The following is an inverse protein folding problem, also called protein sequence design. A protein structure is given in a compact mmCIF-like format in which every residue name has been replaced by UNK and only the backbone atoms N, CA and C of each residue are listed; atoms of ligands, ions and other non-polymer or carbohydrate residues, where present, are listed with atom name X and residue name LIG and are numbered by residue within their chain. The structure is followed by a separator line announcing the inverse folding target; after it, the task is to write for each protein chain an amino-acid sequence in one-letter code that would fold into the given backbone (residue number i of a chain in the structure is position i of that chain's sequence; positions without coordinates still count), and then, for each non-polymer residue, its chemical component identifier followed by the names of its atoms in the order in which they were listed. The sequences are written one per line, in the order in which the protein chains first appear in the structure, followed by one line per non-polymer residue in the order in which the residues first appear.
data_IF_329295224636
#
_entry.id   IF_329295224636
#
_cell.length_a   1.000
_cell.length_b   1.000
_cell.length_c   1.000
_cell.angle_alpha   90.00
_cell.angle_beta   90.00
_cell.angle_gamma   90.00
#
_symmetry.space_group_name_H-M   'P 1'
#
loop_
_entity.id
_entity.type
_entity.pdbx_description
1 polymer ?
#
# COMPACT_ATOMS: atom_id res chain seq x y z
N UNK A 1 -30.03 -8.52 -33.33
CA UNK A 1 -28.76 -8.06 -33.80
C UNK A 1 -28.09 -8.86 -32.59
N UNK A 2 -27.50 -9.94 -32.95
CA UNK A 2 -26.70 -10.87 -31.56
C UNK A 2 -25.57 -9.71 -31.61
N UNK A 3 -25.07 -9.28 -30.89
CA UNK A 3 -23.38 -9.20 -30.62
C UNK A 3 -22.66 -10.17 -30.15
N UNK A 4 -21.71 -10.76 -31.16
CA UNK A 4 -20.73 -11.87 -30.94
C UNK A 4 -19.73 -11.55 -29.27
N UNK A 5 -19.84 -12.32 -28.51
CA UNK A 5 -19.29 -12.03 -27.37
C UNK A 5 -17.68 -12.77 -28.04
N UNK A 6 -16.87 -11.70 -28.08
CA UNK A 6 -15.38 -11.83 -28.10
C UNK A 6 -15.14 -12.88 -26.99
N UNK A 7 -14.40 -14.04 -27.37
CA UNK A 7 -13.85 -15.18 -26.53
C UNK A 7 -12.28 -15.09 -26.08
N UNK A 8 -12.44 -14.15 -25.23
CA UNK A 8 -11.26 -14.11 -24.30
C UNK A 8 -10.87 -15.22 -23.74
N UNK A 9 -9.32 -15.30 -24.34
CA UNK A 9 -8.78 -16.78 -23.84
C UNK A 9 -8.88 -16.77 -22.19
N UNK A 10 -9.50 -18.27 -21.95
CA UNK A 10 -9.24 -18.35 -20.60
C UNK A 10 -7.86 -18.40 -19.92
N UNK A 11 -7.35 -17.68 -19.11
CA UNK A 11 -6.22 -17.67 -18.29
C UNK A 11 -6.38 -19.08 -17.54
N UNK A 12 -6.10 -20.17 -18.30
CA UNK A 12 -6.00 -21.64 -17.53
C UNK A 12 -5.32 -22.20 -16.00
N UNK A 13 -5.93 -22.14 -14.89
CA UNK A 13 -5.53 -21.87 -13.68
C UNK A 13 -3.73 -22.45 -13.25
N UNK A 14 -3.13 -21.57 -13.98
CA UNK A 14 -1.59 -22.05 -13.83
C UNK A 14 -1.18 -21.74 -12.80
N UNK A 15 -0.45 -22.16 -11.65
CA UNK A 15 0.12 -21.42 -10.68
C UNK A 15 1.40 -21.55 -11.01
N UNK A 16 1.45 -20.00 -10.93
CA UNK A 16 2.57 -19.30 -11.79
C UNK A 16 3.66 -19.58 -10.68
N UNK A 17 5.23 -19.98 -11.38
CA UNK A 17 6.25 -20.91 -10.21
C UNK A 17 7.50 -19.54 -10.33
N UNK A 18 8.34 -19.23 -9.87
CA UNK A 18 9.48 -18.09 -9.49
C UNK A 18 10.07 -17.66 -10.85
N UNK A 19 9.98 -18.81 -11.86
CA UNK A 19 10.89 -18.44 -13.16
C UNK A 19 9.65 -17.45 -13.86
N UNK A 20 8.11 -18.05 -14.20
CA UNK A 20 7.19 -17.31 -14.85
C UNK A 20 7.33 -15.57 -14.21
N UNK A 21 7.35 -15.65 -12.69
CA UNK A 21 7.38 -14.26 -12.21
C UNK A 21 8.85 -13.78 -12.56
N UNK A 22 10.01 -14.31 -12.57
CA UNK A 22 11.06 -13.41 -13.38
C UNK A 22 10.82 -12.81 -14.35
N UNK A 23 10.39 -13.40 -15.27
CA UNK A 23 9.96 -12.94 -16.64
C UNK A 23 8.86 -11.89 -17.14
N UNK A 24 8.21 -11.83 -16.07
CA UNK A 24 6.39 -11.16 -15.78
C UNK A 24 6.89 -9.45 -16.05
N UNK A 25 6.27 -9.13 -16.96
CA UNK A 25 6.20 -7.36 -16.91
C UNK A 25 5.28 -6.98 -15.83
N UNK A 26 5.73 -5.68 -15.37
CA UNK A 26 5.01 -4.99 -14.23
C UNK A 26 3.34 -5.03 -14.87
N UNK A 27 2.56 -4.89 -15.73
CA UNK A 27 1.28 -4.92 -16.36
C UNK A 27 0.78 -6.31 -16.10
N UNK A 28 2.06 -7.81 -16.58
CA UNK A 28 1.02 -8.69 -16.24
C UNK A 28 1.08 -8.96 -14.62
N UNK A 29 2.09 -8.91 -13.83
CA UNK A 29 2.17 -8.84 -12.30
C UNK A 29 1.14 -8.16 -11.48
N UNK A 30 0.76 -6.79 -12.22
CA UNK A 30 -0.83 -6.36 -11.35
C UNK A 30 -2.11 -7.26 -11.21
N UNK A 31 -2.14 -7.59 -12.73
CA UNK A 31 -2.62 -8.70 -12.71
C UNK A 31 -3.33 -10.13 -12.09
N UNK A 32 -1.67 -10.51 -11.65
CA UNK A 32 -1.50 -11.52 -11.26
C UNK A 32 -2.02 -11.40 -9.35
N UNK A 33 -1.37 -9.99 -8.70
CA UNK A 33 -1.57 -9.26 -7.66
C UNK A 33 -3.40 -9.75 -7.09
N UNK A 34 -4.09 -9.52 -8.44
CA UNK A 34 -5.49 -9.73 -8.17
C UNK A 34 -5.98 -8.91 -6.96
N UNK A 35 -6.63 -9.42 -6.12
CA UNK A 35 -7.26 -8.29 -4.95
C UNK A 35 -6.38 -8.36 -3.37
N UNK A 36 -6.40 -7.60 -2.99
CA UNK A 36 -5.15 -7.21 -1.91
C UNK A 36 -6.48 -7.01 -0.74
N UNK A 37 -5.40 -6.69 0.36
CA UNK A 37 -5.68 -6.24 1.59
C UNK A 37 -4.72 -5.44 1.92
N UNK A 38 -4.50 -4.33 3.17
CA UNK A 38 -3.70 -4.20 4.28
C UNK A 38 -3.36 -4.97 5.38
N UNK A 39 -2.73 -5.35 6.14
CA UNK A 39 -2.41 -5.74 7.33
C UNK A 39 -2.38 -4.23 8.20
N UNK A 40 -3.20 -3.40 8.09
CA UNK A 40 -3.44 -2.16 8.44
C UNK A 40 -3.33 -2.02 10.09
N UNK A 41 -2.57 -0.81 10.63
CA UNK A 41 -2.57 -0.73 12.26
C UNK A 41 -2.16 -1.62 13.08
N UNK A 42 -0.88 -1.95 12.25
CA UNK A 42 -0.24 -3.50 12.61
C UNK A 42 1.13 -3.29 13.03
N UNK A 43 2.11 -3.62 11.65
CA UNK A 43 3.52 -3.41 11.86
C UNK A 43 4.00 -1.52 11.46
N UNK A 44 3.41 -1.08 11.20
CA UNK A 44 3.42 0.67 10.88
C UNK A 44 2.91 1.39 12.32
N UNK A 45 2.56 0.96 13.48
CA UNK A 45 2.01 1.36 14.78
C UNK A 45 2.88 2.32 15.08
N UNK A 46 3.58 3.49 14.35
CA UNK A 46 4.33 4.83 14.92
C UNK A 46 4.02 5.21 15.51
N UNK A 47 4.62 5.73 16.45
CA UNK A 47 4.80 7.24 17.67
C UNK A 47 4.69 6.29 18.78
N UNK A 48 4.88 4.98 19.32
CA UNK A 48 5.04 4.48 20.05
C UNK A 48 5.99 4.82 21.30
N UNK A 49 6.57 5.89 20.70
CA UNK A 49 7.68 6.37 21.74
C UNK A 49 8.22 6.10 22.97
N UNK A 50 6.98 5.64 23.62
CA UNK A 50 6.86 5.08 25.03
C UNK A 50 7.76 3.59 25.34
N UNK A 51 7.59 2.94 24.22
CA UNK A 51 7.87 1.51 23.96
C UNK A 51 9.71 1.64 24.27
N UNK A 52 9.92 3.05 23.60
CA UNK A 52 11.76 2.74 23.58
C UNK A 52 11.67 1.69 21.80
N UNK A 53 12.86 1.35 21.84
CA UNK A 53 13.62 0.96 20.71
C UNK A 53 14.07 -0.67 21.00
N UNK A 54 13.72 -1.02 21.99
CA UNK A 54 13.97 -2.60 22.38
C UNK A 54 12.81 -3.55 22.70
N UNK A 55 11.43 -3.02 22.79
CA UNK A 55 10.37 -3.45 23.02
C UNK A 55 10.62 -4.61 22.39
N UNK A 56 9.48 -5.08 22.79
CA UNK A 56 8.85 -6.73 22.31
C UNK A 56 8.33 -6.47 20.87
N UNK A 57 8.16 -6.91 19.38
CA UNK A 57 7.61 -6.35 18.49
C UNK A 57 6.19 -6.28 18.58
N UNK A 58 5.54 -7.29 19.39
CA UNK A 58 4.03 -7.70 19.44
C UNK A 58 3.96 -6.55 20.25
N UNK A 59 4.29 -5.89 20.99
CA UNK A 59 4.24 -4.61 22.03
C UNK A 59 3.79 -3.29 20.62
N UNK A 60 5.00 -3.25 20.14
CA UNK A 60 4.51 -2.75 18.89
C UNK A 60 3.27 -2.78 17.80
N UNK A 61 3.08 -4.18 17.46
CA UNK A 61 2.26 -4.48 16.52
C UNK A 61 0.96 -4.11 17.40
N UNK A 62 0.94 -4.79 18.61
CA UNK A 62 -0.19 -4.14 18.94
C UNK A 62 -0.60 -2.38 19.72
N UNK A 63 0.06 -1.98 19.70
CA UNK A 63 -0.12 -0.54 19.69
C UNK A 63 -0.88 0.44 19.45
N UNK A 64 -1.48 0.22 18.51
CA UNK A 64 -2.84 1.12 18.00
C UNK A 64 -4.13 -0.27 17.96
N UNK A 65 -4.39 -1.10 19.09
CA UNK A 65 -5.39 -1.98 18.96
C UNK A 65 -5.48 -3.52 18.54
N UNK A 66 -4.47 -3.41 17.14
CA UNK A 66 -4.73 -4.64 16.64
C UNK A 66 -4.56 -5.97 17.55
N UNK A 67 -4.42 -7.31 17.61
CA UNK A 67 -4.14 -7.91 18.06
C UNK A 67 -2.69 -8.68 17.68
N UNK A 68 -2.10 -9.58 18.22
CA UNK A 68 -0.69 -9.82 17.53
C UNK A 68 -1.75 -10.87 16.48
N UNK A 69 -0.59 -10.68 15.41
CA UNK A 69 -1.25 -11.34 14.27
C UNK A 69 -0.62 -13.05 14.16
N UNK A 70 -1.04 -13.70 13.52
CA UNK A 70 -1.38 -15.14 13.34
C UNK A 70 -0.81 -15.59 11.67
N UNK A 71 -0.37 -16.79 11.85
CA UNK A 71 -0.37 -17.51 10.52
C UNK A 71 -2.17 -17.93 9.69
N UNK A 72 -2.56 -17.84 10.72
CA UNK A 72 -3.87 -17.96 10.41
C UNK A 72 -5.28 -17.27 9.84
N UNK A 73 -4.36 -16.10 10.00
CA UNK A 73 -5.02 -14.42 10.02
C UNK A 73 -4.67 -14.62 7.62
N UNK A 74 -3.71 -15.06 7.44
CA UNK A 74 -3.48 -14.78 6.17
C UNK A 74 -4.10 -16.10 5.62
N UNK A 75 -3.92 -16.85 6.38
CA UNK A 75 -5.29 -18.22 5.32
C UNK A 75 -6.10 -17.69 5.30
N UNK A 76 -6.46 -17.17 6.32
CA UNK A 76 -8.47 -16.40 6.00
C UNK A 76 -8.24 -15.56 5.14
N UNK A 77 -7.69 -14.44 4.87
CA UNK A 77 -7.60 -13.60 4.15
C UNK A 77 -7.10 -14.38 2.20
N UNK A 78 -6.62 -15.51 2.55
CA UNK A 78 -6.67 -16.20 1.64
C UNK A 78 -7.56 -16.63 0.63
N UNK A 79 -8.55 -17.47 1.68
CA UNK A 79 -10.16 -17.82 2.11
C UNK A 79 -10.87 -17.09 1.81
N UNK A 80 -10.61 -16.18 2.20
CA UNK A 80 -11.52 -15.03 1.76
C UNK A 80 -11.51 -14.25 0.33
N UNK A 81 -10.46 -14.57 -0.28
CA UNK A 81 -10.63 -14.45 -1.57
C UNK A 81 -9.56 -13.08 -2.11
N UNK A 82 -8.34 -12.85 -1.10
CA UNK A 82 -7.30 -12.11 -1.42
C UNK A 82 -6.38 -13.19 -2.48
N UNK A 83 -6.01 -12.54 -3.34
CA UNK A 83 -4.61 -12.60 -4.00
C UNK A 83 -3.13 -12.07 -3.52
N UNK A 84 -3.27 -10.81 -2.60
CA UNK A 84 -2.32 -10.23 -1.90
C UNK A 84 -2.50 -9.56 -0.78
N UNK A 85 -1.26 -9.68 0.24
CA UNK A 85 -1.65 -8.68 1.55
C UNK A 85 -0.50 -7.32 1.14
N UNK A 86 -0.82 -6.31 1.26
CA UNK A 86 0.18 -5.21 2.00
C UNK A 86 0.41 -5.35 3.67
N UNK A 87 1.76 -5.23 4.19
CA UNK A 87 2.03 -5.55 5.47
C UNK A 87 3.02 -4.12 5.37
N UNK A 88 2.23 -3.31 5.83
CA UNK A 88 2.85 -1.68 6.17
C UNK A 88 3.69 -1.76 7.46
N UNK A 89 5.09 -1.20 7.56
CA UNK A 89 6.19 -1.35 8.47
C UNK A 89 6.34 0.30 8.93
N UNK A 90 6.70 0.30 9.84
CA UNK A 90 7.28 1.49 10.56
C UNK A 90 8.54 1.26 11.20
N UNK A 91 9.97 1.27 10.49
CA UNK A 91 11.06 0.67 10.83
C UNK A 91 11.90 1.52 11.71
N UNK A 92 11.70 2.98 11.73
CA UNK A 92 12.50 3.41 12.62
C UNK A 92 11.76 3.76 14.08
N UNK A 93 10.35 2.99 14.17
CA UNK A 93 9.90 3.10 15.51
C UNK A 93 10.81 1.44 16.44
N UNK A 94 12.14 1.39 15.87
CA UNK A 94 13.06 0.11 16.21
C UNK A 94 14.71 0.53 15.75
N UNK A 95 14.71 2.18 15.12
CA UNK A 95 15.81 2.27 15.28
C UNK A 95 16.26 3.73 15.76
N UNK A 96 17.27 3.77 16.75
CA UNK A 96 17.76 5.36 17.47
C UNK A 96 18.83 5.82 17.01
N UNK A 97 18.25 6.56 15.82
CA UNK A 97 18.82 7.19 15.05
C UNK A 97 19.33 8.76 15.07
N UNK A 98 18.45 9.43 16.22
CA UNK A 98 18.75 10.47 16.82
C UNK A 98 20.15 10.09 17.76
N UNK A 99 20.26 9.03 18.33
CA UNK A 99 21.52 9.22 18.63
C UNK A 99 22.80 8.38 18.27
N UNK A 100 22.35 8.05 16.55
CA UNK A 100 23.67 7.80 16.15
C UNK A 100 23.38 5.75 15.85
N UNK A 101 22.59 5.22 16.34
CA UNK A 101 22.23 3.57 15.45
C UNK A 101 21.11 4.15 14.78
N UNK A 102 21.68 3.63 13.19
CA UNK A 102 21.29 2.95 12.19
C UNK A 102 21.15 1.92 11.97
N UNK A 103 20.81 0.80 12.86
CA UNK A 103 20.08 -0.41 12.83
C UNK A 103 18.68 -0.60 13.34
N UNK A 104 18.14 -1.16 12.83
CA UNK A 104 16.74 -2.40 12.79
C UNK A 104 16.87 -2.97 13.81
N UNK A 105 16.08 -3.14 14.83
CA UNK A 105 16.04 -3.96 16.19
C UNK A 105 15.84 -5.31 15.38
N UNK A 106 16.85 -6.78 15.80
CA UNK A 106 17.18 -8.04 15.09
C UNK A 106 15.64 -8.95 15.51
N UNK A 107 15.06 -8.45 16.41
CA UNK A 107 13.45 -9.31 16.90
C UNK A 107 12.69 -8.44 15.87
N UNK A 108 12.67 -7.70 16.15
CA UNK A 108 11.71 -6.67 15.12
C UNK A 108 11.84 -7.03 13.63
N UNK A 109 12.97 -7.07 12.37
CA UNK A 109 13.02 -7.54 11.46
C UNK A 109 12.60 -9.32 11.67
N UNK A 110 12.97 -10.04 12.40
CA UNK A 110 12.27 -11.30 12.49
C UNK A 110 11.28 -11.25 12.20
N UNK A 111 10.69 -10.20 13.12
CA UNK A 111 9.03 -10.67 13.40
C UNK A 111 8.50 -9.94 12.04
N UNK A 112 8.83 -9.33 11.09
CA UNK A 112 8.44 -8.46 9.78
C UNK A 112 8.85 -10.13 8.77
N UNK A 113 9.79 -10.70 8.91
CA UNK A 113 10.21 -11.64 8.11
C UNK A 113 9.18 -13.19 8.47
N UNK A 114 8.89 -13.08 9.40
CA UNK A 114 7.98 -14.23 9.71
C UNK A 114 6.49 -14.09 9.66
N UNK A 115 5.53 -12.37 9.33
CA UNK A 115 4.89 -12.37 8.87
C UNK A 115 4.80 -12.32 7.26
N UNK A 116 5.98 -11.96 6.72
CA UNK A 116 5.83 -12.08 5.16
C UNK A 116 6.00 -13.46 5.20
N UNK A 117 6.87 -14.89 5.67
CA UNK A 117 7.17 -16.21 5.39
C UNK A 117 5.48 -16.56 5.93
N UNK A 118 4.83 -16.21 6.50
CA UNK A 118 3.25 -17.05 7.20
C UNK A 118 2.33 -16.20 5.86
N UNK A 119 2.33 -15.64 5.15
CA UNK A 119 1.71 -14.78 4.22
C UNK A 119 1.97 -15.53 2.62
N UNK A 120 3.61 -15.73 2.70
CA UNK A 120 3.80 -16.51 1.18
C UNK A 120 3.40 -18.06 1.03
N UNK A 121 3.55 -18.73 2.45
CA UNK A 121 3.27 -19.46 2.72
C UNK A 121 1.60 -19.87 2.34
N UNK A 122 0.59 -18.79 2.74
CA UNK A 122 -0.75 -18.88 3.01
C UNK A 122 -0.94 -18.76 0.77
N UNK A 123 0.18 -18.65 0.12
CA UNK A 123 0.01 -18.53 -1.33
C UNK A 123 -0.56 -16.86 -1.55
N UNK A 124 -0.10 -16.06 -0.67
CA UNK A 124 -0.65 -14.21 -1.03
C UNK A 124 0.63 -14.00 -1.32
N UNK A 125 0.28 -12.89 -2.61
CA UNK A 125 1.33 -12.06 -3.01
C UNK A 125 2.09 -11.02 -1.65
N UNK A 126 3.40 -10.81 -1.27
CA UNK A 126 3.44 -10.05 -0.36
C UNK A 126 3.59 -8.80 -0.42
N UNK A 127 3.52 -7.75 -0.26
CA UNK A 127 3.91 -6.05 -0.32
C UNK A 127 4.84 -5.45 1.04
N UNK A 128 5.96 -5.02 1.25
CA UNK A 128 6.08 -4.34 2.45
C UNK A 128 6.88 -2.84 1.94
N UNK A 129 6.69 -1.74 2.96
CA UNK A 129 6.82 -0.77 2.63
C UNK A 129 7.64 -0.11 3.99
N UNK A 130 7.92 1.27 3.78
CA UNK A 130 8.04 2.00 4.65
C UNK A 130 6.89 2.91 5.03
N UNK A 131 5.88 2.89 5.76
CA UNK A 131 5.03 3.74 6.40
C UNK A 131 4.34 4.31 7.42
N UNK A 132 4.86 5.39 7.09
CA UNK A 132 4.03 6.42 8.19
C UNK A 132 4.96 6.27 9.33
N UNK A 133 6.22 6.18 9.19
CA UNK A 133 7.09 6.19 9.73
C UNK A 133 8.13 7.21 10.54
N UNK A 134 7.38 7.43 11.50
CA UNK A 134 6.97 8.60 12.54
C UNK A 134 7.78 9.97 11.79
N UNK A 135 7.82 10.75 11.73
CA UNK A 135 8.86 12.15 12.22
C UNK A 135 10.08 12.22 11.23
N UNK A 136 10.66 11.12 10.51
CA UNK A 136 12.18 11.13 10.08
C UNK A 136 11.82 11.99 8.33
N UNK A 137 10.62 11.59 7.76
CA UNK A 137 10.93 12.13 6.80
C UNK A 137 10.87 13.41 6.31
N UNK A 138 10.11 14.41 6.65
CA UNK A 138 10.36 15.81 7.33
C UNK A 138 11.95 16.37 7.66
N UNK A 139 12.82 15.36 7.63
CA UNK A 139 14.23 15.66 7.09
C UNK A 139 14.63 16.04 6.00
N UNK A 140 13.73 15.61 4.66
CA UNK A 140 14.56 15.59 3.35
C UNK A 140 14.24 16.76 3.39
N UNK A 141 13.47 17.93 3.59
CA UNK A 141 13.04 19.13 3.60
C UNK A 141 14.35 20.20 4.84
N UNK A 142 15.43 19.56 5.40
CA UNK A 142 15.64 20.03 6.55
C UNK A 142 17.20 19.57 6.54
N UNK A 143 17.30 18.33 6.98
CA UNK A 143 18.83 17.97 6.44
C UNK A 143 19.14 16.21 5.66
N UNK A 144 18.64 16.95 4.58
CA UNK A 144 18.68 15.61 3.43
C UNK A 144 20.21 14.94 3.31
N UNK A 145 20.88 14.81 4.22
CA UNK A 145 22.08 13.79 4.53
C UNK A 145 21.84 12.80 5.35
N UNK A 146 21.06 13.57 6.72
CA UNK A 146 20.78 12.36 7.55
C UNK A 146 19.92 11.75 6.96
N UNK A 147 18.51 12.20 6.26
CA UNK A 147 17.50 11.70 6.13
C UNK A 147 18.03 10.48 4.92
N UNK A 148 19.08 10.86 3.88
CA UNK A 148 19.17 9.86 3.31
C UNK A 148 19.76 8.75 3.57
N UNK A 149 20.42 9.49 5.17
CA UNK A 149 21.36 8.08 5.82
C UNK A 149 20.45 6.84 6.61
N UNK A 150 19.23 7.78 7.26
CA UNK A 150 18.03 6.83 7.33
C UNK A 150 17.37 5.75 6.57
N UNK A 151 17.33 6.71 5.45
CA UNK A 151 16.55 5.94 3.92
C UNK A 151 17.31 4.53 3.59
N UNK A 152 18.98 4.95 3.68
CA UNK A 152 19.85 3.83 3.20
C UNK A 152 20.07 3.05 4.07
N UNK A 153 19.95 3.21 5.39
CA UNK A 153 19.92 1.92 6.46
C UNK A 153 18.87 1.31 6.60
N UNK A 154 17.33 1.52 6.63
CA UNK A 154 15.94 0.77 6.28
C UNK A 154 16.45 0.13 5.20
N UNK A 155 16.70 0.78 3.62
CA UNK A 155 16.76 -0.18 2.47
C UNK A 155 17.75 -1.02 2.12
N UNK A 156 19.29 -1.04 3.24
CA UNK A 156 20.34 -1.75 3.17
C UNK A 156 19.74 -3.33 4.28
N UNK A 157 19.00 -3.04 5.08
CA UNK A 157 18.48 -3.99 5.75
C UNK A 157 17.27 -4.87 5.46
N UNK A 158 16.75 -4.09 4.91
CA UNK A 158 15.60 -4.88 4.50
C UNK A 158 15.95 -5.44 3.08
N UNK A 159 16.17 -4.94 2.84
CA UNK A 159 16.84 -5.21 0.79
C UNK A 159 17.99 -6.64 1.57
N UNK A 160 19.25 -6.48 2.51
CA UNK A 160 20.40 -7.51 2.34
C UNK A 160 19.00 -8.80 2.94
N UNK A 161 17.86 -8.86 4.42
CA UNK A 161 17.49 -9.97 4.48
C UNK A 161 16.45 -10.69 3.78
N UNK A 162 15.83 -9.80 2.47
CA UNK A 162 15.01 -9.66 1.69
C UNK A 162 15.44 -10.29 0.43
N UNK A 163 16.70 -10.44 0.16
CA UNK A 163 17.67 -10.61 -1.56
C UNK A 163 17.21 -11.47 -1.78
N UNK A 164 16.72 -12.97 -1.43
CA UNK A 164 16.82 -14.37 -1.56
C UNK A 164 15.08 -14.47 -1.94
N UNK A 165 14.32 -13.91 -1.43
CA UNK A 165 12.53 -14.21 -1.22
C UNK A 165 11.80 -14.23 -2.54
N UNK A 166 11.10 -14.75 -2.72
CA UNK A 166 10.66 -14.91 -3.77
C UNK A 166 10.19 -13.65 -4.80
N UNK A 167 10.08 -13.77 -6.02
CA UNK A 167 9.59 -12.73 -6.76
C UNK A 167 8.17 -12.23 -6.24
N UNK A 168 7.65 -13.23 -5.80
CA UNK A 168 5.83 -12.63 -4.78
C UNK A 168 6.35 -11.41 -3.55
N UNK A 169 7.51 -11.56 -3.23
CA UNK A 169 7.71 -9.92 -2.39
C UNK A 169 8.28 -8.82 -2.84
N UNK A 170 7.34 -7.85 -3.08
CA UNK A 170 7.21 -6.66 -3.60
C UNK A 170 7.94 -5.53 -2.36
N UNK A 171 8.77 -4.54 -3.00
CA UNK A 171 8.97 -3.94 -2.08
C UNK A 171 8.41 -2.08 -2.40
N UNK A 172 7.57 -1.51 -1.88
CA UNK A 172 6.77 -0.24 -1.77
C UNK A 172 7.98 0.97 -1.22
N UNK A 173 8.73 1.72 -2.06
CA UNK A 173 9.57 2.58 -1.27
C UNK A 173 9.24 3.77 0.00
N UNK A 174 8.03 3.77 -0.02
CA UNK A 174 7.71 4.57 0.94
C UNK A 174 6.23 4.57 0.87
N UNK A 175 5.51 5.58 1.52
CA UNK A 175 3.82 5.16 1.42
C UNK A 175 3.34 6.72 1.35
N UNK A 176 2.10 7.46 2.18
CA UNK A 176 1.97 8.92 2.02
C UNK A 176 2.82 10.20 1.99
N UNK A 177 3.52 9.66 2.44
CA UNK A 177 4.98 10.70 3.06
C UNK A 177 5.72 11.61 2.26
N UNK A 178 5.53 11.27 0.57
CA UNK A 178 6.33 11.39 -0.36
C UNK A 178 5.60 12.69 -0.73
N UNK A 179 6.22 13.63 -1.06
CA UNK A 179 5.39 15.18 -1.22
C UNK A 179 5.48 15.93 -0.37
N UNK A 180 4.49 16.57 0.07
CA UNK A 180 4.59 17.91 0.98
C UNK A 180 4.96 17.54 2.43
N UNK A 181 4.88 16.11 2.95
CA UNK A 181 5.62 15.76 4.01
C UNK A 181 6.83 15.65 4.06
N UNK A 182 7.95 16.03 3.03
CA UNK A 182 9.22 16.40 3.22
C UNK A 182 9.64 17.79 3.81
N UNK A 183 8.19 18.58 4.59
CA UNK A 183 8.23 19.43 4.62
C UNK A 183 7.83 19.24 6.28
N UNK A 184 6.98 17.89 6.82
CA UNK A 184 6.85 17.98 8.03
C UNK A 184 7.80 18.67 9.32
N UNK A 185 7.15 18.73 10.52
CA UNK A 185 7.69 19.10 11.61
C UNK A 185 8.85 17.77 12.10
N UNK A 186 9.73 17.90 12.11
CA UNK A 186 10.77 17.29 13.02
C UNK A 186 11.85 17.59 14.01
N UNK A 187 11.30 17.53 15.29
CA UNK A 187 12.18 18.26 16.70
C UNK A 187 12.11 20.04 16.51
N UNK A 188 10.72 20.11 16.18
CA UNK A 188 10.52 21.98 16.15
C UNK A 188 11.06 22.26 14.89
N UNK A 189 11.22 21.74 13.96
CA UNK A 189 11.61 22.47 12.75
C UNK A 189 11.07 22.07 11.63
N UNK A 190 10.82 22.67 10.78
CA UNK A 190 10.11 22.22 9.33
C UNK A 190 10.69 22.47 8.21
N UNK A 191 10.61 21.70 7.41
CA UNK A 191 11.09 22.19 5.85
C UNK A 191 10.52 23.28 5.19
N UNK A 192 11.14 23.71 3.92
CA UNK A 192 10.51 25.10 3.28
C UNK A 192 10.59 24.47 1.40
N UNK A 193 10.15 23.28 1.30
CA UNK A 193 10.80 22.65 0.25
C UNK A 193 9.38 23.19 -0.82
N UNK A 194 9.87 24.16 -2.14
CA UNK A 194 8.57 24.12 -2.96
C UNK A 194 7.94 23.08 -3.45
N UNK A 195 6.69 23.23 -4.24
CA UNK A 195 6.30 22.26 -4.48
C UNK A 195 6.79 21.56 -6.23
N UNK A 196 8.07 22.18 -6.55
CA UNK A 196 8.77 22.19 -7.80
C UNK A 196 10.25 20.91 -7.40
N UNK A 197 10.39 21.86 -6.17
CA UNK A 197 11.53 21.02 -5.72
C UNK A 197 11.23 19.58 -4.99
N UNK A 198 9.75 19.03 -4.69
CA UNK A 198 9.49 18.16 -3.70
C UNK A 198 9.25 16.87 -4.67
N UNK A 199 9.01 17.52 -6.00
CA UNK A 199 8.64 16.69 -7.06
C UNK A 199 10.22 16.31 -7.55
N UNK A 200 11.14 16.80 -7.87
CA UNK A 200 12.40 16.69 -7.86
C UNK A 200 12.94 16.09 -7.09
N UNK A 201 12.72 15.88 -5.87
CA UNK A 201 13.30 15.09 -4.63
C UNK A 201 12.65 13.82 -5.00
N UNK A 202 11.60 14.09 -5.30
CA UNK A 202 10.56 12.79 -5.83
C UNK A 202 11.90 11.84 -6.59
N UNK A 203 12.02 12.42 -7.51
CA UNK A 203 12.12 11.86 -8.88
C UNK A 203 14.10 11.53 -8.82
N UNK A 204 14.69 12.32 -7.52
CA UNK A 204 15.56 11.73 -7.24
C UNK A 204 16.14 10.47 -6.27
N UNK A 205 14.82 10.72 -5.29
CA UNK A 205 14.62 9.68 -4.26
C UNK A 205 14.15 7.87 -4.76
N UNK A 206 13.34 8.53 -6.08
CA UNK A 206 12.90 7.15 -6.57
C UNK A 206 13.88 6.75 -7.24
N UNK A 207 14.87 7.00 -8.14
CA UNK A 207 15.64 6.71 -8.61
C UNK A 207 16.92 5.73 -8.01
N UNK A 208 17.15 6.80 -6.49
CA UNK A 208 17.87 5.92 -5.62
C UNK A 208 17.61 4.74 -5.38
N UNK A 209 15.97 4.74 -4.60
CA UNK A 209 15.56 3.68 -4.38
C UNK A 209 16.38 2.54 -5.31
N UNK A 210 15.81 2.56 -6.26
CA UNK A 210 15.62 1.62 -7.89
C UNK A 210 17.32 1.14 -7.89
N UNK A 211 18.05 1.97 -7.85
CA UNK A 211 19.39 1.85 -8.25
C UNK A 211 19.76 0.87 -6.70
N UNK A 212 19.62 1.29 -5.68
CA UNK A 212 20.17 0.69 -4.30
C UNK A 212 19.60 -0.56 -4.57
N UNK A 213 18.11 -0.95 -4.36
CA UNK A 213 17.98 -2.27 -4.82
C UNK A 213 18.16 -3.03 -5.32
N UNK A 214 18.62 -2.78 -6.56
CA UNK A 214 19.15 -3.33 -7.90
C UNK A 214 20.43 -4.23 -7.72
N UNK A 215 21.18 -3.04 -7.31
CA UNK A 215 22.75 -2.94 -6.68
C UNK A 215 22.88 -4.33 -5.57
N UNK A 216 22.07 -4.86 -4.76
CA UNK A 216 22.11 -5.46 -3.78
C UNK A 216 22.10 -7.10 -4.42
N UNK A 217 22.28 -7.20 -6.10
CA UNK A 217 21.52 -8.18 -6.19
C UNK A 217 21.17 -9.68 -6.40
N UNK A 218 20.95 -10.54 -6.33
CA UNK A 218 20.33 -11.72 -5.95
C UNK A 218 18.76 -11.69 -6.56
N UNK A 219 17.74 -11.53 -6.05
CA UNK A 219 16.65 -11.82 -6.56
C UNK A 219 16.22 -10.33 -6.33
N UNK A 220 17.05 -9.32 -5.79
CA UNK A 220 16.60 -7.71 -5.80
C UNK A 220 16.92 -7.24 -7.09
N UNK A 221 17.66 -7.48 -8.01
CA UNK A 221 18.13 -7.37 -9.28
C UNK A 221 17.16 -7.28 -10.13
N UNK A 222 15.81 -8.18 -9.99
CA UNK A 222 14.08 -8.49 -11.08
C UNK A 222 13.26 -7.87 -9.84
N UNK A 223 13.76 -8.10 -8.45
CA UNK A 223 12.33 -7.85 -7.88
C UNK A 223 11.48 -6.38 -8.72
N UNK A 224 9.81 -6.69 -8.58
CA UNK A 224 9.34 -5.89 -8.34
C UNK A 224 8.87 -4.93 -7.42
N UNK A 225 9.49 -3.33 -8.15
CA UNK A 225 9.47 -2.54 -6.67
C UNK A 225 8.21 -1.11 -6.87
N UNK A 226 7.53 -0.92 -6.24
CA UNK A 226 6.61 0.19 -6.28
C UNK A 226 7.07 1.75 -5.72
N UNK A 227 6.37 2.38 -6.75
CA UNK A 227 6.90 3.67 -6.26
C UNK A 227 5.95 4.70 -5.78
N UNK A 228 5.88 5.53 -4.67
CA UNK A 228 4.82 6.11 -4.02
C UNK A 228 4.62 7.28 -5.19
N UNK A 229 3.47 7.46 -5.63
CA UNK A 229 3.10 8.73 -6.26
C UNK A 229 3.19 9.91 -5.33
N UNK A 230 3.17 11.45 -5.67
CA UNK A 230 2.48 12.57 -4.87
C UNK A 230 2.01 12.83 -3.57
N UNK A 231 1.93 11.91 -2.58
CA UNK A 231 1.29 11.82 -1.52
C UNK A 231 0.00 10.93 -1.61
N UNK A 232 0.63 9.82 -2.80
CA UNK A 232 -0.24 8.99 -3.28
C UNK A 232 -1.69 9.50 -3.90
N UNK A 233 -1.77 10.99 -4.29
CA UNK A 233 -3.07 11.63 -4.66
C UNK A 233 -3.02 10.90 -6.75
N UNK A 234 -4.18 11.07 -6.91
CA UNK A 234 -3.72 10.64 -8.22
C UNK A 234 -3.72 11.93 -9.10
N UNK A 235 -4.61 13.02 -8.77
CA UNK A 235 -4.13 14.48 -9.61
C UNK A 235 -3.06 14.36 -9.81
N UNK A 236 -2.34 14.83 -8.43
CA UNK A 236 -1.00 15.13 -8.58
C UNK A 236 0.38 14.16 -8.52
N UNK A 237 -0.19 12.82 -8.24
CA UNK A 237 0.43 11.92 -9.33
C UNK A 237 1.03 11.73 -10.80
N UNK A 238 -0.19 11.91 -11.46
CA UNK A 238 -0.42 12.23 -12.87
C UNK A 238 -0.25 13.62 -13.44
N UNK A 239 0.83 15.13 -12.48
CA UNK A 239 0.85 16.00 -12.75
C UNK A 239 2.24 15.84 -13.63
N UNK A 240 2.69 16.53 -14.98
CA UNK A 240 3.53 16.42 -15.43
C UNK A 240 4.96 16.78 -15.00
N UNK A 241 5.26 17.64 -13.68
CA UNK A 241 6.27 17.00 -12.74
C UNK A 241 6.83 15.98 -12.21
N UNK A 242 5.59 14.69 -12.24
CA UNK A 242 5.97 13.82 -11.39
C UNK A 242 6.63 12.75 -12.32
N UNK A 243 7.68 12.23 -12.03
CA UNK A 243 8.56 11.21 -13.18
C UNK A 243 8.65 10.06 -12.33
N UNK A 244 8.41 8.60 -13.17
CA UNK A 244 8.84 7.22 -12.35
C UNK A 244 10.46 7.37 -12.84
N UNK A 245 11.18 6.74 -11.76
CA UNK A 245 12.40 6.45 -12.35
C UNK A 245 12.97 5.13 -13.26
N UNK A 246 13.83 5.37 -14.26
CA UNK A 246 14.43 4.21 -15.37
C UNK A 246 15.06 2.97 -13.95
N UNK A 247 15.03 1.93 -14.67
CA UNK A 247 14.75 0.42 -14.79
C UNK A 247 15.94 -0.36 -15.37
N UNK A 248 17.34 0.89 -15.99
CA UNK A 248 18.37 0.06 -16.45
C UNK A 248 18.64 -1.03 -16.85
N UNK A 249 18.71 -1.88 -15.30
CA UNK A 249 18.96 -3.19 -15.15
C UNK A 249 18.06 -4.44 -15.71
N UNK A 250 16.40 -3.92 -16.23
CA UNK A 250 15.93 -5.16 -16.81
C UNK A 250 15.33 -4.59 -18.07
N UNK A 251 15.24 -5.25 -19.14
CA UNK A 251 15.26 -5.13 -20.49
C UNK A 251 13.13 -5.44 -19.98
N UNK A 252 12.31 -5.41 -19.42
CA UNK A 252 11.24 -5.64 -19.48
C UNK A 252 10.71 -4.49 -17.66
N UNK A 253 9.70 -3.67 -17.80
CA UNK A 253 9.07 -3.10 -16.80
C UNK A 253 9.00 -4.09 -15.35
N UNK A 254 9.33 -3.72 -14.16
CA UNK A 254 9.53 -4.12 -13.11
C UNK A 254 8.77 -3.11 -12.09
N UNK A 255 8.50 -2.02 -12.60
CA UNK A 255 8.42 -0.75 -11.46
C UNK A 255 6.96 -0.70 -11.75
N UNK A 256 5.74 0.02 -10.66
CA UNK A 256 4.96 0.18 -10.51
C UNK A 256 4.54 1.26 -9.76
N UNK A 257 3.60 1.78 -9.84
CA UNK A 257 3.32 3.58 -9.13
C UNK A 257 2.37 3.35 -8.33
N UNK A 258 2.69 3.90 -7.17
CA UNK A 258 1.22 3.47 -6.01
C UNK A 258 0.37 4.72 -5.89
N UNK A 259 -0.75 4.74 -6.11
CA UNK A 259 -1.81 5.71 -5.22
C UNK A 259 -2.83 5.31 -4.19
N UNK A 260 -3.62 6.59 -3.29
CA UNK A 260 -4.60 5.35 -2.55
C UNK A 260 -5.91 6.74 -3.08
N UNK A 261 -6.88 5.43 -2.97
CA UNK A 261 -7.92 6.49 -2.82
C UNK A 261 -9.34 6.30 -2.18
N UNK A 262 -9.19 7.34 -1.67
CA UNK A 262 -10.05 8.05 -0.06
C UNK A 262 -11.21 9.10 -0.75
N UNK A 263 -11.89 9.16 -2.12
CA UNK A 263 -12.34 10.42 -2.47
C UNK A 263 -14.02 10.00 -2.58
N UNK A 264 -14.97 10.46 -2.33
CA UNK A 264 -14.62 12.20 -1.71
C UNK A 264 -14.29 12.02 -0.31
N UNK A 265 -13.25 12.57 0.42
CA UNK A 265 -12.66 12.39 1.79
C UNK A 265 -14.01 12.49 2.77
N UNK A 266 -15.22 13.37 2.60
CA UNK A 266 -16.10 13.36 3.49
C UNK A 266 -16.92 12.18 3.95
N UNK A 267 -16.48 11.63 2.99
CA UNK A 267 -17.23 9.97 3.15
C UNK A 267 -16.82 8.59 3.10
N UNK A 268 -15.48 8.81 2.59
CA UNK A 268 -14.50 7.55 2.59
C UNK A 268 -13.13 7.91 3.88
N UNK A 269 -12.84 8.69 4.51
CA UNK A 269 -12.41 9.05 5.58
C UNK A 269 -12.74 9.32 7.06
N UNK A 270 -14.14 9.95 6.73
CA UNK A 270 -14.60 11.10 7.73
C UNK A 270 -15.50 9.84 8.49
N UNK A 271 -15.93 9.86 9.57
CA UNK A 271 -16.68 8.85 10.41
C UNK A 271 -17.31 9.68 11.54
N UNK A 272 -16.78 10.78 12.41
CA UNK A 272 -16.97 11.93 12.76
C UNK A 272 -17.01 13.06 12.37
N UNK A 273 -17.28 14.03 13.07
CA UNK A 273 -16.71 15.48 12.57
C UNK A 273 -15.68 15.47 12.72
N UNK A 274 -14.76 16.03 12.01
CA UNK A 274 -13.33 16.81 11.99
C UNK A 274 -13.20 18.32 11.76
N UNK A 275 -12.36 18.85 11.96
CA UNK A 275 -11.96 20.03 11.88
C UNK A 275 -11.01 20.66 10.76
N UNK A 276 -11.21 20.69 10.07
CA UNK A 276 -10.34 20.92 8.69
C UNK A 276 -10.69 22.35 8.15
N UNK A 277 -10.10 23.16 9.07
CA UNK A 277 -10.40 24.86 8.49
C UNK A 277 -12.01 25.17 8.52
N UNK A 278 -12.42 24.65 10.02
CA UNK A 278 -14.50 24.30 10.11
C UNK A 278 -14.38 22.81 10.11
N UNK A 279 -15.45 22.78 11.11
CA UNK A 279 -16.03 21.60 11.49
C UNK A 279 -16.89 20.78 10.16
N UNK A 280 -16.30 19.82 9.78
CA UNK A 280 -17.12 19.19 8.57
C UNK A 280 -17.63 17.68 9.31
N UNK A 281 -18.67 17.74 8.84
CA UNK A 281 -19.68 16.51 9.21
C UNK A 281 -19.47 15.24 7.66
N UNK A 282 -19.22 13.99 8.55
CA UNK A 282 -18.99 13.24 7.78
C UNK A 282 -20.04 12.84 6.65
N UNK A 283 -20.16 12.66 5.43
CA UNK A 283 -21.18 12.41 4.54
C UNK A 283 -21.52 10.91 4.31
N UNK A 284 -23.08 10.57 4.66
CA UNK A 284 -23.18 9.78 5.50
C UNK A 284 -23.94 8.75 3.91
N UNK A 285 -24.26 9.44 2.43
CA UNK A 285 -24.47 8.56 1.08
C UNK A 285 -23.65 8.85 0.49
N UNK A 286 -23.26 8.02 -0.78
CA UNK A 286 -22.45 8.56 -1.96
C UNK A 286 -23.60 7.56 -3.37
N UNK A 287 -23.21 7.68 -4.49
CA UNK A 287 -23.62 7.15 -5.76
C UNK A 287 -24.57 7.86 -6.38
N UNK A 288 -24.36 9.40 -6.06
CA UNK A 288 -24.82 9.58 -7.18
C UNK A 288 -24.07 9.86 -8.56
N UNK A 289 -24.72 10.22 -9.85
CA UNK A 289 -24.27 9.58 -11.57
C UNK A 289 -22.95 10.64 -11.66
N UNK A 290 -22.97 11.99 -10.70
CA UNK A 290 -21.87 12.94 -10.85
C UNK A 290 -20.85 12.55 -9.69
N UNK A 291 -20.65 11.45 -8.73
CA UNK A 291 -19.96 10.90 -7.90
C UNK A 291 -19.02 9.67 -8.50
N UNK A 292 -20.19 9.46 -9.02
CA UNK A 292 -20.03 7.85 -9.83
C UNK A 292 -18.69 8.32 -11.11
N UNK A 293 -19.29 9.27 -11.77
CA UNK A 293 -17.94 9.77 -12.80
C UNK A 293 -17.37 10.29 -12.63
N UNK A 294 -17.35 10.90 -11.47
CA UNK A 294 -15.90 11.27 -11.18
C UNK A 294 -14.87 10.67 -10.35
N UNK A 295 -15.43 9.58 -10.16
CA UNK A 295 -14.65 8.23 -9.21
C UNK A 295 -13.96 7.77 -10.68
N UNK A 296 -14.57 6.84 -11.68
CA UNK A 296 -14.37 7.02 -12.73
C UNK A 296 -13.67 7.16 -13.72
N UNK A 297 -13.77 8.86 -13.70
CA UNK A 297 -12.75 9.89 -14.01
C UNK A 297 -11.06 9.70 -13.37
N UNK A 298 -11.08 9.86 -12.17
CA UNK A 298 -10.05 9.73 -11.49
C UNK A 298 -8.86 8.41 -12.46
N UNK A 299 -9.57 7.62 -11.73
CA UNK A 299 -9.30 6.08 -12.38
C UNK A 299 -8.85 6.06 -13.71
N UNK A 300 -9.51 7.06 -14.65
CA UNK A 300 -8.81 6.90 -16.00
C UNK A 300 -7.69 8.09 -16.11
N UNK A 301 -7.23 9.07 -15.38
CA UNK A 301 -6.09 9.98 -15.03
C UNK A 301 -4.86 8.71 -15.60
N UNK A 302 -4.75 7.74 -14.53
CA UNK A 302 -3.80 6.70 -14.12
C UNK A 302 -3.87 5.78 -15.40
N UNK A 303 -4.39 5.80 -16.48
CA UNK A 303 -3.87 4.84 -17.84
C UNK A 303 -2.49 5.03 -18.51
N UNK A 304 -2.44 6.66 -18.01
CA UNK A 304 -1.18 6.93 -18.40
C UNK A 304 0.58 6.21 -18.61
N UNK A 305 0.11 6.09 -17.04
CA UNK A 305 1.47 5.05 -16.30
C UNK A 305 1.20 3.23 -16.98
N UNK A 306 0.04 2.73 -17.10
CA UNK A 306 -0.32 1.54 -17.77
C UNK A 306 0.53 1.97 -19.21
N UNK A 307 0.11 2.72 -20.22
CA UNK A 307 0.41 2.79 -21.29
C UNK A 307 1.71 3.42 -21.94
N UNK A 308 2.61 3.51 -20.45
CA UNK A 308 4.11 3.25 -20.57
C UNK A 308 4.79 1.99 -19.88
N UNK A 309 3.78 0.91 -20.06
CA UNK A 309 4.13 -0.30 -19.20
C UNK A 309 4.72 -0.69 -17.47
N UNK A 310 3.81 0.72 -16.70
CA UNK A 310 4.17 0.56 -15.61
C UNK A 310 3.11 0.22 -14.95
N UNK A 311 3.24 -0.79 -13.95
CA UNK A 311 1.88 -1.16 -13.25
C UNK A 311 1.53 -0.06 -12.44
N UNK A 312 0.03 -0.40 -12.17
CA UNK A 312 -0.89 0.73 -10.82
C UNK A 312 -1.15 -0.41 -9.85
N UNK A 313 -0.89 0.26 -8.67
CA UNK A 313 -1.44 -0.19 -7.60
C UNK A 313 -2.58 0.38 -6.66
N UNK A 314 -3.59 0.50 -6.34
CA UNK A 314 -4.06 0.99 -5.84
C UNK A 314 -3.82 0.69 -4.50
N UNK A 315 -3.11 1.44 -3.49
CA UNK A 315 -2.29 0.70 -2.26
C UNK A 315 -3.32 1.39 -1.33
N UNK A 316 -4.09 1.45 -1.40
CA UNK A 316 -5.42 1.63 -0.20
C UNK A 316 -6.75 2.21 -1.15
N UNK A 317 -7.74 1.61 -0.48
CA UNK A 317 -9.24 2.14 -0.44
C UNK A 317 -9.90 1.54 0.53
N UNK A 318 -10.59 2.45 1.20
CA UNK A 318 -12.02 2.32 2.18
C UNK A 318 -12.97 2.79 2.22
N UNK A 319 -14.13 2.73 3.07
CA UNK A 319 -14.73 3.70 3.54
C UNK A 319 -15.34 4.01 4.99
N UNK A 320 -14.84 4.99 5.72
CA UNK A 320 -14.93 4.55 7.09
C UNK A 320 -16.00 4.69 7.86
N UNK A 321 -16.48 3.73 8.95
CA UNK A 321 -17.45 3.70 9.51
C UNK A 321 -17.82 5.03 10.08
N UNK A 322 -19.38 4.89 10.49
CA UNK A 322 -20.14 6.20 10.51
C UNK A 322 -19.78 5.83 12.51
N UNK A 323 -19.36 6.37 12.77
CA UNK A 323 -19.90 6.65 14.63
C UNK A 323 -20.51 7.37 15.14
N UNK A 324 -21.82 6.55 15.95
CA UNK A 324 -23.45 6.96 15.93
C UNK A 324 -22.79 7.54 17.89
N UNK A 325 -24.02 8.30 17.67
CA UNK A 325 -24.34 8.73 19.31
C UNK A 325 -24.22 8.07 20.28
N UNK A 326 -24.21 6.83 20.62
CA UNK A 326 -24.18 5.88 21.37
C UNK A 326 -22.97 5.45 21.57
N UNK A 327 -22.13 5.63 20.65
CA UNK A 327 -20.80 5.60 20.85
C UNK A 327 -20.43 4.12 19.99
N UNK A 328 -21.49 3.59 19.24
CA UNK A 328 -21.56 2.35 18.22
C UNK A 328 -20.79 2.87 16.65
N UNK A 329 -20.51 1.92 16.11
CA UNK A 329 -20.27 2.14 14.78
C UNK A 329 -21.24 1.86 13.70
N UNK A 330 -21.57 2.35 12.24
CA UNK A 330 -22.19 1.33 11.16
C UNK A 330 -21.93 1.81 10.09
N UNK A 331 -22.20 1.33 9.26
CA UNK A 331 -22.01 1.13 7.94
C UNK A 331 -22.70 2.43 7.11
N UNK A 332 -21.74 2.95 5.99
CA UNK A 332 -22.23 4.45 5.35
C UNK A 332 -23.45 3.23 4.15
N UNK A 333 -24.11 4.63 4.26
CA UNK A 333 -25.31 3.99 2.95
C UNK A 333 -24.81 4.12 1.25
N UNK A 334 -24.28 2.84 0.69
CA UNK A 334 -23.88 2.59 -0.10
C UNK A 334 -22.46 2.31 -0.27
N UNK A 335 -22.25 2.02 0.52
CA UNK A 335 -20.10 1.47 0.82
C UNK A 335 -20.16 0.66 -0.49
N UNK A 336 -21.06 -0.65 -0.05
CA UNK A 336 -20.96 -1.88 -1.37
C UNK A 336 -21.00 -0.92 -2.61
N UNK A 337 -21.42 -0.21 -3.18
CA UNK A 337 -21.23 0.26 -4.16
C UNK A 337 -20.54 1.19 -4.69
N UNK A 338 -19.56 2.01 -3.39
CA UNK A 338 -18.44 2.71 -3.78
C UNK A 338 -17.45 1.54 -3.88
N UNK A 339 -17.43 0.03 -2.77
CA UNK A 339 -15.92 -0.62 -3.47
C UNK A 339 -16.16 -1.11 -4.37
N UNK A 340 -17.42 -1.78 -4.70
CA UNK A 340 -17.72 -2.55 -6.40
C UNK A 340 -17.43 -1.35 -7.61
N UNK A 341 -17.62 0.04 -7.91
CA UNK A 341 -16.97 0.43 -8.76
C UNK A 341 -15.83 1.18 -8.47
N UNK A 342 -15.00 1.21 -7.31
CA UNK A 342 -13.68 0.60 -7.30
C UNK A 342 -12.83 -0.31 -7.83
N UNK A 343 -13.30 -1.35 -7.53
CA UNK A 343 -12.29 -2.70 -8.13
C UNK A 343 -12.92 -2.77 -9.33
N UNK A 344 -14.21 -2.46 -10.02
CA UNK A 344 -14.98 -2.28 -11.51
C UNK A 344 -13.46 -1.83 -12.03
N UNK A 345 -13.28 -0.56 -11.39
CA UNK A 345 -12.31 0.98 -12.00
C UNK A 345 -10.74 -0.10 -12.38
N UNK A 346 -10.56 -1.05 -11.29
CA UNK A 346 -9.15 -1.48 -11.38
C UNK A 346 -9.23 -2.90 -12.33
N UNK A 347 -10.44 -3.67 -12.14
CA UNK A 347 -10.90 -4.70 -13.35
C UNK A 347 -10.76 -4.02 -14.63
N UNK A 348 -11.19 -2.83 -15.04
CA UNK A 348 -11.15 -2.23 -16.24
C UNK A 348 -9.88 -2.33 -16.79
N UNK A 349 -9.24 -1.45 -16.17
CA UNK A 349 -7.97 -0.84 -16.53
C UNK A 349 -5.93 -1.97 -16.04
N UNK A 350 -6.56 -2.72 -15.25
CA UNK A 350 -5.71 -3.55 -15.33
C UNK A 350 -4.95 -2.78 -13.77
N UNK A 351 -5.49 -2.80 -12.59
CA UNK A 351 -5.05 -1.80 -11.37
C UNK A 351 -5.26 -2.95 -10.49
N UNK A 352 -4.07 -3.28 -9.64
CA UNK A 352 -4.48 -3.87 -8.28
C UNK A 352 -4.64 -3.30 -7.18
N UNK A 353 -5.91 -3.56 -6.57
CA UNK A 353 -6.43 -3.32 -6.04
C UNK A 353 -6.39 -3.74 -3.98
N UNK A 354 -5.76 -2.72 -3.20
CA UNK A 354 -5.36 -3.33 -1.42
C UNK A 354 -6.46 -2.11 -1.00
N UNK A 355 -7.79 -3.32 -0.06
CA UNK A 355 -8.31 -3.03 0.82
C UNK A 355 -7.58 -2.40 1.68
N UNK A 356 -8.21 -0.82 2.58
CA UNK A 356 -7.48 -0.82 3.73
C UNK A 356 -8.43 -1.36 5.23
N UNK A 357 -7.58 -2.71 5.93
CA UNK A 357 -8.01 -2.65 6.80
C UNK A 357 -7.74 -2.89 7.97
N UNK A 358 -8.47 -1.97 8.84
CA UNK A 358 -7.45 -2.25 10.91
C UNK A 358 -9.02 -2.55 11.51
N UNK A 359 -9.11 -4.05 11.08
CA UNK A 359 -10.44 -4.16 11.43
C UNK A 359 -11.76 -3.70 11.71
N UNK A 360 -11.77 -3.13 10.31
CA UNK A 360 -13.54 -2.63 10.05
C UNK A 360 -13.73 -3.49 8.68
N UNK A 361 -13.15 -4.58 7.92
CA UNK A 361 -13.78 -5.43 7.22
C UNK A 361 -13.74 -6.94 7.17
N UNK A 362 -12.57 -6.84 7.91
CA UNK A 362 -12.21 -8.56 8.50
C UNK A 362 -11.52 -8.64 9.84
N UNK A 363 -12.20 -9.63 10.32
CA UNK A 363 -11.81 -9.97 11.49
C UNK A 363 -10.59 -10.99 11.43
N UNK A 364 -9.64 -10.20 13.16
CA UNK A 364 -8.59 -10.81 13.39
C UNK A 364 -8.77 -11.40 14.33
N UNK A 365 -9.61 -11.76 15.19
CA UNK A 365 -9.74 -12.29 15.89
C UNK A 365 -11.10 -12.98 15.89
N UNK A 366 -11.33 -14.10 16.72
CA UNK A 366 -12.33 -14.82 17.06
C UNK A 366 -12.70 -16.12 15.62
N UNK A 367 -13.71 -15.84 14.96
CA UNK A 367 -14.04 -15.95 13.66
C UNK A 367 -13.44 -15.07 12.75
N UNK A 368 -12.44 -15.76 11.88
CA UNK A 368 -11.75 -14.91 10.66
C UNK A 368 -13.10 -14.78 9.87
N UNK A 369 -12.73 -13.69 9.31
CA UNK A 369 -13.17 -13.30 7.54
C UNK A 369 -13.85 -12.31 7.80
N UNK A 370 -14.63 -11.78 6.76
CA UNK A 370 -15.26 -10.80 6.51
C UNK A 370 -16.06 -10.34 7.63
N UNK A 371 -16.26 -9.18 8.23
CA UNK A 371 -17.32 -8.37 9.11
C UNK A 371 -19.07 -8.58 8.93
N UNK A 372 -19.32 -9.02 7.19
CA UNK A 372 -20.06 -8.33 6.63
C UNK A 372 -20.32 -9.47 5.61
N UNK A 373 -21.53 -10.11 5.52
CA UNK A 373 -21.52 -11.08 4.09
C UNK A 373 -22.09 -9.93 2.88
N UNK A 374 -22.21 -9.00 2.55
CA UNK A 374 -22.18 -8.39 1.56
C UNK A 374 -21.19 -7.84 0.61
N UNK A 375 -20.36 -7.52 1.84
CA UNK A 375 -18.23 -7.10 1.12
C UNK A 375 -18.07 -8.83 0.94
N UNK A 376 -18.34 -9.64 1.90
CA UNK A 376 -18.11 -10.97 1.74
C UNK A 376 -18.45 -11.77 0.26
N UNK A 377 -19.10 -11.45 -0.21
CA UNK A 377 -20.23 -11.73 -1.85
C UNK A 377 -19.93 -10.98 -2.61
N UNK A 378 -19.31 -9.45 -2.53
CA UNK A 378 -18.43 -8.72 -3.39
C UNK A 378 -17.42 -9.44 -3.95
N UNK A 379 -16.24 -9.45 -2.80
CA UNK A 379 -15.18 -10.26 -3.06
C UNK A 379 -15.04 -11.59 -3.69
N UNK A 380 -16.10 -12.91 -3.27
CA UNK A 380 -15.95 -13.63 -3.77
C UNK A 380 -16.57 -13.99 -5.12
N UNK A 381 -17.92 -13.00 -5.44
CA UNK A 381 -17.81 -13.17 -6.82
C UNK A 381 -16.84 -12.52 -8.03
N UNK A 382 -15.62 -11.72 -7.52
CA UNK A 382 -14.60 -11.32 -8.50
C UNK A 382 -13.67 -12.48 -8.60
N UNK A 383 -13.79 -13.38 -7.57
CA UNK A 383 -12.64 -14.37 -7.81
C UNK A 383 -12.83 -15.46 -8.77
N UNK A 384 -14.09 -15.89 -8.81
CA UNK A 384 -14.85 -16.80 -9.79
C UNK A 384 -14.56 -16.02 -10.87
N UNK A 385 -15.05 -14.88 -11.38
CA UNK A 385 -14.58 -14.02 -12.90
C UNK A 385 -12.99 -14.16 -13.44
N UNK A 386 -11.84 -13.98 -12.12
CA UNK A 386 -10.79 -14.95 -12.77
C UNK A 386 -10.96 -16.26 -12.98
N UNK A 387 -10.88 -17.24 -12.60
CA UNK A 387 -11.00 -18.42 -12.57
C UNK A 387 -11.63 -18.77 -13.74
N UNK A 388 -12.86 -18.26 -14.47
CA UNK A 388 -13.62 -18.76 -15.42
C UNK A 388 -13.38 -18.09 -16.89
#
# INVERSE_FOLDING_TARGET
MLFAKDTESKIEDKAFNESDFEVMNALQFTKVMGNGINLGNTMEAAGAVWLGYNAKPEQYETSWGQPVTTKKIFEAMKDAGFDSVRIPVAWTSTMDWRNGDFKINDDFMDRVKTLVDWALDAGLIVMINDHWDYQWWGLFGQDKTLAYKIFDAIWDDVGTNFKDYSYKLVFEAGNEEWGHRFNDEVDGKTGNLTVAEQYKLMTELSQYFVDKIRKQGSKNSKRFLLIPGYNTDFVKTTDSQFKMPADPSNNISKLMVSVHYYSPALYSLVGEPVDWGGIKQPAKTWGSVKEISEQNRLFNLLKNFKNHGIGVVIGEYAVAMLKNKDGSYSRKENDVLWLENVLDNCDRNNYAPFLWDCNNYFHKTGKLGFTDSDIAELYKSRRYELEN
#
